data_IF_810516530049
#
_entry.id   IF_810516530049
#
_cell.length_a   1.000
_cell.length_b   1.000
_cell.length_c   1.000
_cell.angle_alpha   90.00
_cell.angle_beta   90.00
_cell.angle_gamma   90.00
#
_symmetry.space_group_name_H-M   'P 1'
#
loop_
_entity.id
_entity.type
_entity.pdbx_description
1 polymer ?
#
# COMPACT_ATOMS: atom_id res chain seq x y z
N UNK A 1 2.79 -8.16 -20.13
CA UNK A 1 1.28 -8.50 -19.93
C UNK A 1 1.08 -9.15 -21.46
N UNK A 2 0.40 -9.74 -21.51
CA UNK A 2 -0.08 -9.91 -23.21
C UNK A 2 -1.82 -9.50 -22.78
N UNK A 3 -2.54 -8.86 -24.18
CA UNK A 3 -3.65 -8.51 -23.95
C UNK A 3 -5.05 -9.32 -23.58
N UNK A 4 -4.41 -10.59 -23.51
CA UNK A 4 -5.46 -11.47 -22.74
C UNK A 4 -5.29 -11.33 -21.23
N UNK A 5 -4.44 -11.41 -20.85
CA UNK A 5 -3.71 -11.24 -19.33
C UNK A 5 -4.73 -9.85 -18.55
N UNK A 6 -4.28 -9.10 -19.27
CA UNK A 6 -4.94 -7.42 -19.58
C UNK A 6 -6.29 -7.45 -18.99
N UNK A 7 -6.99 -7.66 -19.33
CA UNK A 7 -8.54 -7.68 -20.06
C UNK A 7 -9.16 -8.74 -18.66
N UNK A 8 -8.43 -9.87 -18.09
CA UNK A 8 -8.96 -10.56 -17.57
C UNK A 8 -8.38 -9.71 -16.03
N UNK A 9 -7.39 -9.79 -16.06
CA UNK A 9 -6.43 -8.26 -14.65
C UNK A 9 -7.89 -7.62 -14.39
N UNK A 10 -8.24 -6.40 -15.49
CA UNK A 10 -8.96 -5.49 -16.01
C UNK A 10 -10.46 -6.06 -14.81
N UNK A 11 -11.32 -7.20 -15.62
CA UNK A 11 -12.20 -7.94 -15.27
C UNK A 11 -12.18 -8.30 -13.94
N UNK A 12 -10.63 -9.11 -13.35
CA UNK A 12 -11.21 -9.45 -12.05
C UNK A 12 -11.10 -8.19 -11.01
N UNK A 13 -9.78 -6.81 -11.32
CA UNK A 13 -9.96 -6.06 -10.52
C UNK A 13 -11.50 -5.11 -10.11
N UNK A 14 -12.25 -5.25 -11.56
CA UNK A 14 -13.33 -4.55 -11.32
C UNK A 14 -14.38 -5.21 -10.44
N UNK A 15 -14.72 -6.36 -10.08
CA UNK A 15 -15.27 -7.27 -9.68
C UNK A 15 -15.25 -7.32 -8.56
N UNK A 16 -14.27 -6.98 -8.11
CA UNK A 16 -13.89 -6.55 -6.86
C UNK A 16 -14.05 -5.24 -6.10
N UNK A 17 -14.56 -4.20 -6.90
CA UNK A 17 -14.41 -3.01 -7.00
C UNK A 17 -13.57 -1.88 -7.09
N UNK A 18 -12.74 -2.41 -7.54
CA UNK A 18 -11.60 -1.49 -7.54
C UNK A 18 -11.26 -1.18 -9.80
N UNK A 19 -10.61 0.01 -9.52
CA UNK A 19 -10.29 -0.05 -10.96
C UNK A 19 -8.81 -0.26 -11.40
N UNK A 20 -8.49 -0.74 -12.89
CA UNK A 20 -7.37 -1.11 -13.03
C UNK A 20 -6.06 0.59 -13.23
N UNK A 21 -6.19 0.77 -11.83
CA UNK A 21 -5.12 1.98 -12.19
C UNK A 21 -3.28 1.50 -12.78
N UNK A 22 -2.83 2.81 -12.59
CA UNK A 22 -1.60 3.13 -13.60
C UNK A 22 -0.63 2.14 -12.75
N UNK A 23 -0.80 1.82 -11.82
CA UNK A 23 0.04 1.40 -10.92
C UNK A 23 -0.53 -0.46 -11.14
N UNK A 24 0.02 -1.19 -11.93
CA UNK A 24 -0.43 -2.80 -11.96
C UNK A 24 0.98 -3.28 -12.37
N UNK A 25 1.83 -4.07 -11.82
CA UNK A 25 3.09 -4.35 -12.19
C UNK A 25 2.42 -5.97 -12.45
N UNK A 26 1.51 -6.54 -12.35
CA UNK A 26 1.51 -8.17 -12.22
C UNK A 26 0.30 -8.78 -12.91
N UNK A 27 -0.19 -9.71 -12.86
CA UNK A 27 -1.64 -10.39 -12.88
C UNK A 27 -2.12 -10.58 -11.51
N UNK A 28 -3.64 -10.18 -10.82
CA UNK A 28 -4.09 -10.54 -9.77
C UNK A 28 -3.40 -11.75 -8.85
N UNK A 29 -3.46 -12.65 -9.78
CA UNK A 29 -2.88 -14.19 -9.20
C UNK A 29 -1.52 -14.39 -8.67
N UNK A 30 -0.83 -13.45 -8.94
CA UNK A 30 0.64 -13.70 -8.96
C UNK A 30 1.38 -11.87 -8.13
N UNK A 31 0.11 -11.40 -7.81
CA UNK A 31 0.21 -10.25 -6.94
C UNK A 31 0.14 -10.45 -5.36
N UNK A 32 1.33 -8.97 -4.86
CA UNK A 32 0.55 -8.45 -3.36
C UNK A 32 -0.13 -7.69 -3.62
N UNK A 33 -1.06 -7.46 -2.59
CA UNK A 33 -2.02 -6.27 -2.83
C UNK A 33 -1.66 -5.00 -1.25
N UNK A 34 -1.47 -3.62 -1.98
CA UNK A 34 -1.34 -2.82 -0.98
C UNK A 34 -2.55 -1.66 -1.36
N UNK A 35 -2.73 -1.62 -0.38
CA UNK A 35 -3.98 -0.82 0.01
C UNK A 35 -3.86 0.42 0.34
N UNK A 36 -3.78 1.61 0.09
CA UNK A 36 -3.51 3.16 0.75
C UNK A 36 -4.77 3.42 0.97
N UNK A 37 -5.02 4.11 2.28
CA UNK A 37 -6.26 5.47 2.55
C UNK A 37 -5.49 6.40 2.62
N UNK A 38 -6.04 7.29 2.34
CA UNK A 38 -5.59 9.35 2.76
C UNK A 38 -6.89 9.20 3.81
N UNK A 39 -6.23 9.53 5.53
CA UNK A 39 -7.54 9.48 6.37
C UNK A 39 -8.26 11.08 6.07
N UNK A 40 -7.26 12.11 6.08
CA UNK A 40 -8.20 13.46 5.63
C UNK A 40 -8.90 13.47 4.30
N UNK A 41 -8.47 12.83 3.32
CA UNK A 41 -9.25 12.70 2.12
C UNK A 41 -10.43 11.93 1.53
N UNK A 42 -10.56 11.26 2.38
CA UNK A 42 -11.42 10.18 2.78
C UNK A 42 -11.47 9.68 1.44
N UNK A 43 -9.77 9.55 0.76
CA UNK A 43 -9.37 8.84 -0.55
C UNK A 43 -8.66 7.41 -0.25
N UNK A 44 -8.99 6.26 -0.75
CA UNK A 44 -8.64 4.92 -0.89
C UNK A 44 -8.06 4.15 -2.24
N UNK A 45 -7.05 3.71 -2.48
CA UNK A 45 -6.71 3.23 -3.93
C UNK A 45 -5.73 2.05 -2.94
N UNK A 46 -5.93 0.90 -4.52
CA UNK A 46 -4.74 -0.06 -4.35
C UNK A 46 -4.09 0.06 -5.40
N UNK A 47 -3.50 -1.00 -4.63
CA UNK A 47 -1.77 -1.08 -5.85
C UNK A 47 -1.09 -2.47 -6.35
N UNK A 48 -1.09 -3.01 -6.90
CA UNK A 48 -0.01 -4.49 -7.01
C UNK A 48 1.07 -4.53 -7.32
N UNK A 49 2.22 -5.18 -6.21
CA UNK A 49 3.01 -5.63 -6.77
C UNK A 49 3.49 -7.13 -6.83
N UNK A 50 4.20 -7.12 -7.65
CA UNK A 50 4.66 -8.67 -8.31
C UNK A 50 5.24 -9.18 -7.55
N UNK A 51 4.50 -10.81 -6.90
CA UNK A 51 5.31 -11.62 -5.77
C UNK A 51 6.25 -12.15 -6.35
N UNK A 52 6.93 -12.12 -7.41
CA UNK A 52 8.02 -12.66 -7.24
C UNK A 52 9.35 -11.24 -7.48
N UNK A 53 8.75 -10.26 -7.76
CA UNK A 53 9.82 -9.25 -7.71
C UNK A 53 9.94 -8.67 -6.65
N UNK A 54 8.80 -8.72 -5.63
CA UNK A 54 8.65 -8.00 -3.84
C UNK A 54 9.49 -9.32 -3.50
N UNK A 55 9.17 -10.72 -3.76
CA UNK A 55 10.18 -11.83 -2.84
C UNK A 55 11.94 -11.72 -2.91
N UNK A 56 12.37 -11.60 -4.63
CA UNK A 56 13.91 -11.32 -4.94
C UNK A 56 14.20 -10.25 -4.71
N UNK A 57 13.61 -8.97 -4.41
CA UNK A 57 13.88 -7.48 -4.08
C UNK A 57 14.27 -7.76 -2.85
N UNK A 58 16.25 -7.51 -2.09
CA UNK A 58 16.88 -7.58 -1.13
C UNK A 58 16.30 -5.69 -0.56
N UNK A 59 16.61 -5.62 0.51
CA UNK A 59 16.19 -4.72 1.33
C UNK A 59 17.34 -3.54 1.36
N UNK A 60 17.46 -2.27 0.84
CA UNK A 60 18.38 -1.76 0.37
C UNK A 60 19.04 -1.32 1.86
N UNK A 61 20.28 -1.72 2.14
CA UNK A 61 21.44 -1.08 3.36
C UNK A 61 21.22 0.58 3.86
N UNK A 62 21.66 1.21 2.62
CA UNK A 62 21.57 2.72 2.56
C UNK A 62 20.33 3.36 2.69
N UNK A 63 19.01 2.78 2.91
CA UNK A 63 17.66 3.38 2.76
C UNK A 63 17.44 3.16 4.35
N UNK A 64 17.44 3.62 5.10
CA UNK A 64 16.87 3.33 6.71
C UNK A 64 14.71 3.37 6.17
N UNK A 65 14.19 3.04 7.32
CA UNK A 65 12.79 3.21 7.25
C UNK A 65 12.61 5.21 7.36
N UNK A 66 12.86 5.59 7.91
CA UNK A 66 12.25 7.09 7.91
C UNK A 66 12.86 7.40 6.49
N UNK A 67 13.56 7.33 5.92
CA UNK A 67 13.98 7.77 4.68
C UNK A 67 12.67 7.04 3.85
N UNK A 68 12.57 6.11 4.06
CA UNK A 68 11.48 5.47 3.16
C UNK A 68 9.78 5.92 3.29
N UNK A 69 10.09 6.49 4.36
CA UNK A 69 8.52 6.90 5.06
C UNK A 69 8.49 8.17 4.15
N UNK A 70 9.70 9.25 4.30
CA UNK A 70 9.92 10.54 4.20
C UNK A 70 9.34 10.45 2.45
N UNK A 71 10.00 9.52 1.61
CA UNK A 71 9.77 9.79 0.22
C UNK A 71 8.64 9.17 -0.11
N UNK A 72 8.52 8.04 0.25
CA UNK A 72 7.13 7.51 -0.34
C UNK A 72 5.81 8.10 0.46
N UNK A 73 5.62 9.10 1.64
CA UNK A 73 4.81 9.84 1.50
C UNK A 73 4.63 11.31 1.00
N UNK A 74 5.93 11.38 0.60
CA UNK A 74 5.82 12.46 -0.87
C UNK A 74 5.04 12.11 -2.10
N UNK A 75 5.66 10.69 -2.43
CA UNK A 75 5.15 10.59 -2.98
C UNK A 75 3.40 9.96 -3.05
N UNK A 76 3.03 9.48 -2.07
CA UNK A 76 1.51 9.19 -1.78
C UNK A 76 0.61 10.58 -1.75
N UNK A 77 1.24 11.42 -0.94
CA UNK A 77 0.63 12.87 -0.95
C UNK A 77 0.14 13.13 -1.95
N UNK A 78 1.11 12.91 -3.15
CA UNK A 78 0.91 13.70 -4.54
C UNK A 78 -0.35 12.75 -5.29
N UNK A 79 -0.09 11.27 -4.96
CA UNK A 79 -1.15 10.61 -5.84
C UNK A 79 -3.07 11.09 -4.92
N UNK A 80 -2.68 10.97 -3.80
CA UNK A 80 -3.71 11.48 -2.81
C UNK A 80 -4.42 12.71 -2.97
N UNK A 81 -3.90 13.80 -3.66
CA UNK A 81 -3.81 15.02 -4.23
C UNK A 81 -4.33 15.29 -5.97
N UNK A 82 -4.26 14.21 -6.10
CA UNK A 82 -4.45 13.39 -8.00
C UNK A 82 -3.20 14.74 -8.37
N UNK A 83 -2.05 14.67 -8.00
CA UNK A 83 -0.71 15.41 -8.24
C UNK A 83 0.01 14.54 -9.37
N UNK A 84 0.28 14.41 -10.34
CA UNK A 84 1.38 13.72 -11.20
C UNK A 84 2.56 13.69 -10.20
N UNK A 85 2.97 12.60 -10.16
CA UNK A 85 4.23 12.05 -10.29
C UNK A 85 5.15 11.91 -11.16
N UNK A 86 6.08 12.44 -10.81
CA UNK A 86 7.58 12.13 -12.19
C UNK A 86 8.29 10.75 -12.75
N UNK A 87 8.38 10.55 -13.65
CA UNK A 87 8.81 9.61 -14.14
C UNK A 87 9.98 9.08 -13.31
N UNK A 88 11.00 9.75 -12.52
CA UNK A 88 11.96 9.25 -12.04
C UNK A 88 11.09 8.44 -10.46
N UNK A 89 10.35 8.99 -9.84
CA UNK A 89 8.97 8.94 -8.80
C UNK A 89 8.37 7.14 -9.16
N UNK A 90 7.81 7.36 -10.43
CA UNK A 90 7.76 6.51 -10.96
C UNK A 90 7.92 5.00 -10.60
N UNK A 91 9.21 5.35 -11.74
CA UNK A 91 9.85 4.30 -11.96
C UNK A 91 11.18 3.64 -10.32
N UNK A 92 11.07 4.35 -9.14
CA UNK A 92 11.29 4.32 -8.36
C UNK A 92 10.41 3.94 -7.06
N UNK A 93 8.89 3.81 -6.84
CA UNK A 93 8.04 3.83 -6.41
C UNK A 93 7.37 1.97 -5.41
N UNK A 94 7.74 1.55 -7.17
CA UNK A 94 7.53 -0.02 -6.56
C UNK A 94 9.12 -1.05 -5.50
N UNK A 95 10.05 -0.39 -5.89
CA UNK A 95 11.62 -0.44 -5.18
C UNK A 95 11.28 0.60 -3.70
N UNK A 96 10.68 1.68 -3.70
CA UNK A 96 10.48 2.34 -2.30
C UNK A 96 9.40 1.26 -1.27
N UNK A 97 8.67 1.28 -2.05
CA UNK A 97 7.26 0.57 -1.14
C UNK A 97 7.73 -0.80 -0.59
N UNK A 98 8.32 -1.56 -1.43
CA UNK A 98 9.12 -2.58 -1.18
C UNK A 98 9.91 -2.82 0.00
N UNK A 99 10.85 -2.11 -0.18
CA UNK A 99 11.77 -1.53 1.32
C UNK A 99 11.13 -1.13 2.32
N UNK A 100 10.24 0.08 1.97
CA UNK A 100 9.32 0.12 3.28
C UNK A 100 8.45 -0.86 3.55
N UNK A 101 7.61 -1.84 3.11
CA UNK A 101 7.06 -2.78 3.82
C UNK A 101 8.26 -3.89 4.09
N UNK A 102 9.25 -4.42 3.68
CA UNK A 102 10.15 -4.96 4.56
C UNK A 102 10.95 -4.65 5.68
N UNK A 103 10.67 -3.10 5.82
CA UNK A 103 11.55 -2.93 7.01
C UNK A 103 10.76 -2.64 8.03
N UNK A 104 9.25 -2.91 8.17
CA UNK A 104 8.01 -2.93 8.80
C UNK A 104 8.16 -4.23 9.85
N UNK A 105 7.71 -3.52 11.20
CA UNK A 105 7.74 -4.90 12.29
C UNK A 105 6.35 -5.63 12.04
N UNK A 106 5.05 -5.11 11.48
CA UNK A 106 4.08 -5.45 11.22
C UNK A 106 4.44 -6.54 9.83
N UNK A 107 5.40 -6.49 8.78
CA UNK A 107 5.58 -7.28 7.47
C UNK A 107 6.58 -8.63 8.10
N UNK A 108 7.18 -8.30 8.99
CA UNK A 108 8.23 -8.65 10.09
C UNK A 108 7.31 -10.28 10.73
N UNK A 109 6.11 -9.45 11.46
CA UNK A 109 5.23 -10.47 12.11
C UNK A 109 4.96 -11.49 11.22
N UNK A 110 4.25 -10.52 10.04
CA UNK A 110 3.16 -11.44 9.02
C UNK A 110 4.74 -12.71 8.61
N UNK A 111 5.44 -12.49 8.01
CA UNK A 111 6.69 -13.52 7.80
C UNK A 111 7.06 -14.83 8.21
N UNK A 112 7.17 -14.53 9.70
CA UNK A 112 6.55 -15.83 10.34
C UNK A 112 5.34 -16.19 10.37
N UNK A 113 5.00 -15.74 10.19
CA UNK A 113 3.54 -16.59 10.46
C UNK A 113 2.85 -17.09 8.84
N UNK A 114 3.24 -16.54 7.92
CA UNK A 114 3.13 -16.90 6.30
C UNK A 114 3.48 -18.19 5.96
N UNK A 115 2.39 -18.65 5.12
CA UNK A 115 2.82 -20.26 4.80
C UNK A 115 3.36 -20.22 3.32
N UNK A 116 4.05 -20.74 3.02
CA UNK A 116 4.86 -20.87 1.24
C UNK A 116 4.57 -19.34 0.41
N UNK A 117 3.38 -19.25 -0.67
CA UNK A 117 3.39 -18.49 -1.39
C UNK A 117 1.99 -17.67 -0.99
N UNK A 118 1.77 -17.50 0.20
CA UNK A 118 0.56 -16.31 0.66
C UNK A 118 0.67 -15.19 0.22
N UNK A 119 -0.41 -15.00 -0.03
CA UNK A 119 -0.78 -12.98 -0.66
C UNK A 119 -0.51 -12.48 0.35
N UNK A 120 0.62 -11.39 0.59
CA UNK A 120 0.10 -10.46 1.29
C UNK A 120 -0.35 -9.03 1.17
N UNK A 121 -1.72 -8.98 2.10
CA UNK A 121 -2.90 -7.95 2.09
C UNK A 121 -1.93 -6.86 2.92
N UNK A 122 -1.49 -5.53 2.39
CA UNK A 122 -0.80 -4.66 3.41
C UNK A 122 -1.76 -3.41 2.93
N UNK A 123 -2.00 -2.72 4.30
CA UNK A 123 -2.39 -1.53 4.32
C UNK A 123 -1.87 -0.35 4.86
N UNK A 124 -1.75 0.55 4.66
CA UNK A 124 -1.68 1.94 4.91
C UNK A 124 -2.24 3.04 4.88
N UNK A 125 -2.59 3.22 6.39
CA UNK A 125 -3.17 4.91 6.54
C UNK A 125 -2.21 5.95 6.75
N UNK A 126 -2.27 6.99 5.55
CA UNK A 126 -1.14 8.54 5.56
C UNK A 126 -2.69 9.32 6.83
N UNK A 127 -1.65 9.57 8.02
CA UNK A 127 -2.15 10.46 8.60
C UNK A 127 -0.78 11.75 8.57
N UNK A 128 -1.08 12.98 9.07
CA UNK A 128 -0.47 13.58 9.39
C UNK A 128 -1.11 15.31 8.79
N UNK A 129 -0.12 16.21 8.90
CA UNK A 129 -0.65 18.09 9.12
C UNK A 129 -1.45 17.89 8.13
N UNK A 130 -2.75 18.34 7.70
CA UNK A 130 -3.23 18.51 6.92
C UNK A 130 -3.27 19.10 5.65
N UNK A 131 -2.38 20.72 6.08
CA UNK A 131 -1.94 21.60 5.14
C UNK A 131 -0.60 22.01 4.84
N UNK A 132 0.02 21.82 5.59
CA UNK A 132 1.50 22.40 5.87
C UNK A 132 2.84 21.30 6.94
N UNK A 133 3.98 21.54 6.00
CA UNK A 133 5.14 20.84 6.02
C UNK A 133 5.34 19.82 6.97
N UNK A 134 4.16 19.15 7.64
CA UNK A 134 3.97 18.14 8.71
C UNK A 134 4.55 17.02 7.93
N UNK A 135 5.26 15.91 9.13
CA UNK A 135 6.05 14.92 8.85
C UNK A 135 4.77 14.12 8.59
N UNK A 136 5.10 13.23 7.97
CA UNK A 136 3.69 12.41 6.71
C UNK A 136 4.03 10.83 7.84
N UNK A 137 3.17 10.54 8.52
CA UNK A 137 2.92 9.50 9.17
C UNK A 137 1.91 8.26 8.42
N UNK A 138 2.87 7.15 8.03
CA UNK A 138 2.36 6.01 7.52
C UNK A 138 1.99 5.00 8.59
N UNK A 139 0.92 4.87 8.37
CA UNK A 139 0.77 3.23 9.84
C UNK A 139 0.35 2.28 8.67
N UNK A 140 1.33 1.17 8.96
CA UNK A 140 1.11 -0.13 8.16
C UNK A 140 0.73 -1.14 9.19
N UNK A 141 -0.42 -1.88 8.28
CA UNK A 141 -0.78 -2.98 9.09
C UNK A 141 -1.30 -4.32 8.06
N UNK A 142 -1.06 -5.44 8.07
CA UNK A 142 -1.71 -6.69 7.67
C UNK A 142 -3.06 -7.30 7.94
N UNK A 143 -3.91 -7.91 7.01
CA UNK A 143 -5.03 -8.97 7.34
C UNK A 143 -4.48 -9.72 5.87
N UNK A 144 -5.20 -11.16 6.37
CA UNK A 144 -4.98 -11.98 5.63
C UNK A 144 -6.66 -12.87 5.41
N UNK A 145 -7.05 -11.68 4.61
CA UNK A 145 -8.02 -12.36 3.86
C UNK A 145 -8.19 -13.83 3.47
N UNK A 146 -9.00 -14.72 2.84
CA UNK A 146 -9.53 -15.58 2.43
C UNK A 146 -9.84 -15.77 0.83
N UNK A 147 -10.47 -14.11 0.20
CA UNK A 147 -10.44 -14.10 -0.90
C UNK A 147 -8.76 -13.20 -1.66
N UNK A 148 -9.74 -13.50 -2.86
CA UNK A 148 -8.32 -13.38 -3.86
C UNK A 148 -7.84 -11.52 -3.40
N UNK A 149 -8.73 -10.84 -3.16
CA UNK A 149 -8.83 -8.58 -2.95
C UNK A 149 -9.21 -8.42 -1.74
N UNK A 150 -9.11 -7.56 -1.08
CA UNK A 150 -10.00 -6.69 -0.51
C UNK A 150 -11.33 -6.14 -1.32
N UNK A 151 -12.19 -6.06 -0.95
CA UNK A 151 -12.84 -5.00 -1.38
C UNK A 151 -13.02 -3.50 -1.06
N UNK A 152 -13.21 -2.52 -1.63
CA UNK A 152 -13.07 -1.02 -1.26
C UNK A 152 -13.96 -0.69 0.39
N UNK A 153 -15.32 -1.66 0.20
CA UNK A 153 -15.79 -1.87 1.63
C UNK A 153 -14.86 -2.56 2.69
N UNK A 154 -14.42 -3.16 2.46
CA UNK A 154 -13.66 -4.29 3.45
C UNK A 154 -12.30 -3.14 3.65
N UNK A 155 -11.66 -2.89 3.33
CA UNK A 155 -10.70 -1.67 3.32
C UNK A 155 -11.28 -0.15 4.25
N UNK A 156 -12.09 0.18 4.00
CA UNK A 156 -12.86 1.28 5.07
C UNK A 156 -13.24 0.83 6.09
N UNK A 157 -13.71 -0.72 6.18
CA UNK A 157 -14.29 -1.25 7.57
C UNK A 157 -12.65 -1.54 8.46
N UNK A 158 -12.10 -2.29 8.03
CA UNK A 158 -10.29 -2.79 8.66
C UNK A 158 -9.90 -1.33 8.86
N UNK A 159 -9.75 0.18 8.08
CA UNK A 159 -9.10 1.16 8.64
C UNK A 159 -10.20 1.81 9.80
N UNK A 160 -11.37 1.50 9.97
CA UNK A 160 -12.22 2.30 10.86
C UNK A 160 -12.15 1.54 11.82
N UNK A 161 -11.40 0.22 12.43
CA UNK A 161 -11.18 -0.59 13.41
C UNK A 161 -9.70 0.20 13.92
N UNK A 162 -8.75 0.36 12.93
CA UNK A 162 -7.87 0.69 13.26
C UNK A 162 -7.54 2.17 13.69
N UNK A 163 -8.13 3.22 12.94
CA UNK A 163 -8.15 4.69 13.39
C UNK A 163 -9.02 4.64 14.43
N UNK A 164 -9.81 3.61 14.66
CA UNK A 164 -10.45 3.99 16.36
C UNK A 164 -9.45 3.66 17.55
N UNK A 165 -8.75 2.77 17.56
CA UNK A 165 -7.46 2.38 18.26
C UNK A 165 -6.50 3.79 18.00
N UNK A 166 -6.19 4.19 16.99
CA UNK A 166 -4.98 4.85 16.64
C UNK A 166 -5.25 6.26 17.03
N UNK A 167 -6.47 6.94 17.16
CA UNK A 167 -7.05 7.70 17.79
C UNK A 167 -6.50 7.80 19.28
N UNK A 168 -6.87 6.56 19.89
CA UNK A 168 -7.19 6.47 21.52
C UNK A 168 -5.92 6.82 22.08
N UNK A 169 -4.54 6.41 20.97
CA UNK A 169 -3.44 6.40 21.30
C UNK A 169 -2.58 7.27 20.84
N UNK A 170 -2.91 8.12 19.84
CA UNK A 170 -2.13 8.73 19.00
C UNK A 170 -2.55 10.08 18.50
N UNK A 171 -3.73 10.69 19.41
CA UNK A 171 -4.58 11.44 19.06
C UNK A 171 -3.85 13.10 18.03
N UNK A 172 -2.40 13.14 18.20
CA UNK A 172 -1.31 14.02 17.54
C UNK A 172 -1.54 13.70 16.26
N UNK A 173 -1.67 12.42 15.90
CA UNK A 173 -1.66 12.23 14.09
C UNK A 173 -3.32 12.59 13.10
N UNK A 174 -4.23 12.83 14.31
CA UNK A 174 -5.27 13.16 13.63
C UNK A 174 -5.62 14.58 13.63
N UNK A 175 -4.74 15.82 14.17
CA UNK A 175 -4.88 17.22 14.73
C UNK A 175 -4.93 17.59 12.59
#
# INVERSE_FOLDING_TARGET
MNITDKELSSNTVSQYGWNLGEFNHSTPFTSHFIYITDYHKDNTWMISLSQEDFNTTKISTSLSLDACVSMLGKILKKMSNKIGISQTEESEFAFLLTNYIKQTLTFREWQRNAEGNQRLHFLINIYGAKEDGGEVVLRPFIVNPDELMLTPADVVEFNSQVIKVDRQRHPEWFR
#
